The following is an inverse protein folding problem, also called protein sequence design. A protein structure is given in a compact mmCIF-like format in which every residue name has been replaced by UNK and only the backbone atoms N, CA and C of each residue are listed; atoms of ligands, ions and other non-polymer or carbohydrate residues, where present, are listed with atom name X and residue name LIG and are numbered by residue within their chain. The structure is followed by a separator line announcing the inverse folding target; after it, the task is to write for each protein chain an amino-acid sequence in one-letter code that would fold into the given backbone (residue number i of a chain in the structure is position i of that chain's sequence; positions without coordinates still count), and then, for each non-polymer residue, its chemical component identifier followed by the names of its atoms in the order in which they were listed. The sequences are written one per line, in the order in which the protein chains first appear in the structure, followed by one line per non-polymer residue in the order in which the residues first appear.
data_IF_615838650273
#
_entry.id   IF_615838650273
#
_cell.length_a   1.000
_cell.length_b   1.000
_cell.length_c   1.000
_cell.angle_alpha   90.00
_cell.angle_beta   90.00
_cell.angle_gamma   90.00
#
_symmetry.space_group_name_H-M   'P 1'
#
loop_
_entity.id
_entity.type
_entity.pdbx_description
1 polymer ?
#
# COMPACT_ATOMS: atom_id res chain seq x y z
N UNK A 1 -2.66 -52.54 0.69
CA UNK A 1 -2.49 -51.77 -0.22
C UNK A 1 -3.92 -50.38 -0.75
N UNK A 2 -5.07 -51.58 -1.25
CA UNK A 2 -6.20 -50.29 -1.65
C UNK A 2 -6.44 -49.08 -0.66
N UNK A 3 -6.61 -49.18 0.77
CA UNK A 3 -6.78 -47.74 1.64
C UNK A 3 -5.44 -46.94 1.55
N UNK A 4 -4.31 -47.43 1.46
CA UNK A 4 -3.33 -46.70 1.02
C UNK A 4 -3.23 -45.54 -0.29
N UNK A 5 -3.90 -46.30 -1.33
CA UNK A 5 -3.94 -45.41 -2.22
C UNK A 5 -4.96 -44.46 -2.52
N UNK A 6 -6.12 -45.27 -1.94
CA UNK A 6 -7.47 -44.08 -1.52
C UNK A 6 -7.07 -43.19 -0.29
N UNK A 7 -6.06 -43.06 0.11
CA UNK A 7 -5.63 -42.54 1.01
C UNK A 7 -4.65 -41.15 0.24
N UNK A 8 -4.24 -41.50 -0.24
CA UNK A 8 -3.16 -40.53 -1.14
C UNK A 8 -3.40 -39.91 -2.08
N UNK A 9 -5.04 -40.14 -2.69
CA UNK A 9 -5.76 -39.97 -3.73
C UNK A 9 -6.27 -38.68 -3.39
N UNK A 10 -6.80 -39.15 -2.25
CA UNK A 10 -7.58 -37.66 -1.34
C UNK A 10 -6.71 -36.59 -0.71
N UNK A 11 -5.40 -37.07 -0.67
CA UNK A 11 -4.75 -36.17 -0.01
C UNK A 11 -4.11 -35.26 -1.45
N UNK A 12 -3.47 -36.18 -2.21
CA UNK A 12 -3.55 -35.15 -3.72
C UNK A 12 -5.16 -34.26 -4.26
N UNK A 13 -6.39 -34.63 -3.96
CA UNK A 13 -6.83 -33.95 -4.53
C UNK A 13 -7.57 -32.47 -3.55
N UNK A 14 -7.00 -32.80 -2.34
CA UNK A 14 -7.30 -31.84 -1.42
C UNK A 14 -6.18 -30.47 -1.71
N UNK A 15 -4.72 -31.08 -2.02
CA UNK A 15 -3.47 -30.49 -2.45
C UNK A 15 -3.86 -29.64 -3.76
N UNK A 16 -4.93 -29.89 -4.61
CA UNK A 16 -5.29 -29.47 -5.84
C UNK A 16 -6.23 -28.72 -5.34
N UNK A 17 -7.23 -28.88 -4.87
CA UNK A 17 -8.77 -27.80 -4.30
C UNK A 17 -7.70 -26.82 -4.00
N UNK A 18 -6.73 -26.92 -3.14
CA UNK A 18 -6.62 -25.81 -2.12
C UNK A 18 -5.22 -24.83 -2.95
N UNK A 19 -4.61 -25.83 -3.84
CA UNK A 19 -3.74 -24.75 -4.68
C UNK A 19 -4.20 -24.06 -5.74
N UNK A 20 -5.38 -24.88 -6.59
CA UNK A 20 -6.50 -23.63 -6.89
C UNK A 20 -6.93 -22.66 -6.75
N UNK A 21 -7.65 -23.10 -5.33
CA UNK A 21 -8.46 -21.84 -4.63
C UNK A 21 -7.52 -20.81 -4.26
N UNK A 22 -6.39 -20.97 -3.73
CA UNK A 22 -4.99 -19.90 -3.53
C UNK A 22 -4.38 -19.36 -4.44
N UNK A 23 -4.93 -20.07 -6.10
CA UNK A 23 -4.52 -19.38 -7.03
C UNK A 23 -5.42 -18.24 -7.56
N UNK A 24 -6.49 -18.87 -7.64
CA UNK A 24 -7.58 -17.94 -7.90
C UNK A 24 -7.92 -16.35 -6.94
N UNK A 25 -7.84 -16.81 -5.82
CA UNK A 25 -7.70 -15.82 -4.88
C UNK A 25 -6.51 -14.97 -4.49
N UNK A 26 -5.05 -15.57 -5.46
CA UNK A 26 -4.09 -14.38 -5.62
C UNK A 26 -4.30 -13.86 -6.82
N UNK A 27 -5.46 -14.42 -7.95
CA UNK A 27 -5.85 -13.58 -9.26
C UNK A 27 -6.78 -12.41 -8.91
N UNK A 28 -7.29 -11.95 -7.74
CA UNK A 28 -7.80 -11.24 -7.65
C UNK A 28 -6.30 -9.77 -7.50
N UNK A 29 -6.66 -8.96 -8.78
CA UNK A 29 -5.58 -7.78 -8.92
C UNK A 29 -5.73 -7.15 -7.55
N UNK A 30 -5.04 -7.11 -6.70
CA UNK A 30 -4.85 -6.06 -5.89
C UNK A 30 -5.25 -4.85 -5.94
N UNK A 31 -5.66 -4.57 -6.98
CA UNK A 31 -6.44 -3.44 -7.62
C UNK A 31 -7.76 -3.38 -6.24
N UNK A 32 -6.75 -2.46 -5.20
CA UNK A 32 -7.37 -1.80 -4.68
C UNK A 32 -8.37 -0.50 -5.67
N UNK A 33 -9.93 -0.28 -4.73
CA UNK A 33 -11.07 0.32 -6.19
C UNK A 33 -10.83 1.35 -6.03
N UNK A 34 -10.72 1.93 -7.71
CA UNK A 34 -10.64 3.32 -7.55
C UNK A 34 -11.04 4.46 -6.52
N UNK A 35 -11.79 4.30 -5.92
CA UNK A 35 -12.39 5.07 -4.71
C UNK A 35 -11.19 4.63 -3.35
N UNK A 36 -10.96 3.33 -2.83
CA UNK A 36 -9.99 3.33 -2.29
C UNK A 36 -8.56 4.09 -2.45
N UNK A 37 -8.37 3.89 -3.61
CA UNK A 37 -7.07 4.54 -4.31
C UNK A 37 -7.20 5.93 -4.34
N UNK A 38 -8.47 6.42 -4.71
CA UNK A 38 -8.22 7.81 -4.73
C UNK A 38 -8.53 8.61 -3.38
N UNK A 39 -8.97 8.01 -2.10
CA UNK A 39 -9.13 8.46 -0.81
C UNK A 39 -7.52 8.42 -0.01
N UNK A 40 -6.59 7.42 -0.50
CA UNK A 40 -5.58 7.66 -0.32
C UNK A 40 -4.95 8.60 -0.58
N UNK A 41 -4.99 8.74 -1.94
CA UNK A 41 -4.71 10.12 -2.99
C UNK A 41 -5.19 11.22 -2.20
N UNK A 42 -6.16 11.58 -2.07
CA UNK A 42 -7.13 12.41 -1.24
C UNK A 42 -5.99 12.87 0.29
N UNK A 43 -6.05 11.69 0.63
CA UNK A 43 -4.95 11.89 2.22
C UNK A 43 -3.76 12.49 1.84
N UNK A 44 -3.17 12.40 0.81
CA UNK A 44 -1.81 12.44 0.25
C UNK A 44 -1.78 13.71 -0.51
N UNK A 45 -2.61 14.53 -0.38
CA UNK A 45 -2.58 16.00 -1.70
C UNK A 45 -2.08 16.80 -0.56
N UNK A 46 -2.30 16.61 0.85
CA UNK A 46 -2.13 17.55 1.83
C UNK A 46 -0.44 17.15 2.22
N UNK A 47 0.22 16.22 1.21
CA UNK A 47 1.49 15.81 1.73
C UNK A 47 2.31 16.36 0.59
N UNK A 48 1.73 16.52 -0.69
CA UNK A 48 3.08 17.31 -1.60
C UNK A 48 3.19 19.18 -0.81
N UNK A 49 4.24 19.18 0.03
CA UNK A 49 5.02 19.74 0.71
C UNK A 49 5.62 20.46 -0.42
N UNK A 50 5.60 21.90 -0.87
CA UNK A 50 6.48 22.57 -1.83
C UNK A 50 7.75 22.95 -0.93
N UNK A 51 7.37 23.08 0.88
CA UNK A 51 8.54 22.91 1.60
C UNK A 51 9.57 21.80 2.19
N UNK A 52 10.68 21.61 2.77
CA UNK A 52 10.77 20.09 3.16
C UNK A 52 10.22 20.45 4.94
N UNK A 53 10.62 19.13 5.31
CA UNK A 53 9.83 18.95 6.67
C UNK A 53 11.41 19.62 7.60
N UNK A 54 10.84 20.50 8.66
CA UNK A 54 9.94 20.59 9.66
C UNK A 54 9.15 21.94 8.81
N UNK A 55 10.05 22.77 7.88
CA UNK A 55 9.06 23.72 7.29
C UNK A 55 7.61 23.67 6.49
N UNK A 56 6.67 24.61 6.57
CA UNK A 56 5.60 24.53 6.48
C UNK A 56 5.26 25.62 5.29
N UNK A 57 4.62 25.34 3.98
CA UNK A 57 4.10 26.33 2.92
C UNK A 57 3.15 27.83 3.60
N UNK A 58 3.56 29.04 2.68
CA UNK A 58 2.99 30.36 2.52
C UNK A 58 3.83 30.82 3.86
N UNK A 59 4.87 30.82 3.45
CA UNK A 59 5.68 31.99 4.25
C UNK A 59 6.60 33.10 4.06
N UNK A 60 7.29 33.34 4.85
CA UNK A 60 8.24 34.38 4.36
C UNK A 60 9.74 34.25 4.21
N UNK A 61 10.60 32.67 5.05
CA UNK A 61 11.73 32.49 5.11
C UNK A 61 11.61 31.00 6.01
N UNK A 62 12.28 29.69 5.53
CA UNK A 62 12.79 28.70 6.61
C UNK A 62 13.88 28.43 6.42
N UNK A 63 14.84 27.87 7.11
CA UNK A 63 15.90 27.19 6.94
C UNK A 63 15.55 25.72 7.21
N UNK A 64 16.12 25.03 6.00
CA UNK A 64 16.49 23.67 6.85
C UNK A 64 17.29 22.84 5.37
N UNK A 65 18.48 22.92 5.70
CA UNK A 65 19.80 23.11 5.25
C UNK A 65 19.74 23.46 3.47
N UNK A 66 19.15 24.73 3.88
CA UNK A 66 18.90 25.50 2.75
C UNK A 66 17.92 26.83 3.35
N UNK A 67 18.17 28.12 2.68
CA UNK A 67 17.33 29.07 2.94
C UNK A 67 15.80 28.91 1.76
N UNK A 68 14.93 28.47 2.10
CA UNK A 68 13.36 28.68 1.08
C UNK A 68 12.85 29.95 1.30
N UNK A 69 12.78 31.09 0.15
CA UNK A 69 11.84 32.08 0.90
C UNK A 69 10.75 32.08 0.86
N UNK A 70 10.27 30.97 0.49
CA UNK A 70 8.46 30.76 0.13
C UNK A 70 8.06 30.03 1.31
N UNK A 71 8.56 29.69 2.10
CA UNK A 71 8.45 28.45 3.47
C UNK A 71 8.32 29.57 4.65
N UNK A 72 7.58 28.55 5.82
CA UNK A 72 8.01 29.40 6.84
C UNK A 72 8.09 28.44 8.38
N UNK A 73 8.86 28.67 9.20
CA UNK A 73 9.08 27.76 10.10
C UNK A 73 7.79 28.26 10.90
N UNK A 74 7.60 26.47 11.44
CA UNK A 74 6.70 26.52 12.78
C UNK A 74 6.70 27.08 13.54
N UNK A 75 5.91 27.34 14.22
CA UNK A 75 5.43 28.16 15.46
C UNK A 75 5.11 27.15 16.69
N UNK A 76 4.77 25.94 16.08
CA UNK A 76 4.42 24.94 17.25
C UNK A 76 4.89 24.72 18.73
#
# INVERSE_FOLDING_TARGET
MKKKVLSGLFALALLVATGYGVNQSMKSDANLPDLALANVEALAQSEEKTCPAPCIDDGSGCYCYGWYSYCREPNW
#
